data_IF_973656225910
#
_entry.id   IF_973656225910
#
_cell.length_a   1.000
_cell.length_b   1.000
_cell.length_c   1.000
_cell.angle_alpha   90.00
_cell.angle_beta   90.00
_cell.angle_gamma   90.00
#
_symmetry.space_group_name_H-M   'P 1'
#
loop_
_entity.id
_entity.type
_entity.pdbx_description
1 polymer ?
#
# COMPACT_ATOMS: atom_id res chain seq x y z
N UNK A 1 49.71 -1.92 -6.32
CA UNK A 1 48.84 -1.31 -6.40
C UNK A 1 47.12 -1.70 -6.51
N UNK A 2 47.38 -2.98 -7.21
CA UNK A 2 46.03 -3.67 -7.25
C UNK A 2 45.22 -3.90 -5.85
N UNK A 3 46.08 -3.92 -5.14
CA UNK A 3 44.72 -4.69 -3.49
C UNK A 3 44.27 -3.37 -2.94
N UNK A 4 45.53 -2.18 -2.68
CA UNK A 4 44.96 -0.98 -2.32
C UNK A 4 44.09 -0.57 -2.91
N UNK A 5 43.28 -0.26 -4.01
CA UNK A 5 42.20 -0.44 -4.86
C UNK A 5 41.01 -1.37 -4.46
N UNK A 6 41.39 -2.26 -4.65
CA UNK A 6 39.72 -3.44 -4.17
C UNK A 6 39.78 -3.00 -2.73
N UNK A 7 40.53 -2.85 -1.97
CA UNK A 7 40.12 -1.87 -0.12
C UNK A 7 39.53 -1.38 -0.21
N UNK A 8 39.95 -0.14 -1.11
CA UNK A 8 38.93 1.76 -0.99
C UNK A 8 37.49 1.08 -1.94
N UNK A 9 37.28 0.14 -2.82
CA UNK A 9 36.09 -0.11 -3.30
C UNK A 9 34.90 -0.29 -2.03
N UNK A 10 36.16 -1.66 -1.62
CA UNK A 10 35.09 -2.45 -0.69
C UNK A 10 34.59 -1.21 0.72
N UNK A 11 35.40 -0.67 1.10
CA UNK A 11 35.43 0.21 2.11
C UNK A 11 34.42 1.22 2.25
N UNK A 12 34.13 1.74 0.36
CA UNK A 12 33.15 2.68 0.04
C UNK A 12 32.02 2.23 -0.26
N UNK A 13 31.61 0.96 -0.60
CA UNK A 13 30.65 -0.05 -0.78
C UNK A 13 30.23 -0.39 0.69
N UNK A 14 30.89 -0.43 1.32
CA UNK A 14 30.12 -0.59 3.33
C UNK A 14 30.21 0.31 3.66
N UNK A 15 30.50 1.82 3.20
CA UNK A 15 30.09 3.20 3.70
C UNK A 15 28.94 3.60 3.19
N UNK A 16 28.46 3.13 2.09
CA UNK A 16 27.63 3.47 1.33
C UNK A 16 26.69 2.57 1.70
N UNK A 17 26.73 1.23 1.63
CA UNK A 17 25.31 0.11 2.56
C UNK A 17 25.37 0.98 3.79
N UNK A 18 26.00 1.22 4.78
CA UNK A 18 26.16 2.37 6.49
C UNK A 18 25.34 3.17 6.08
N UNK A 19 25.37 4.19 5.22
CA UNK A 19 24.53 5.49 5.23
C UNK A 19 23.76 5.27 4.22
N UNK A 20 23.24 4.26 3.68
CA UNK A 20 21.51 3.21 2.91
C UNK A 20 21.09 2.86 4.21
N UNK A 21 21.30 2.34 5.38
CA UNK A 21 21.56 1.94 6.21
C UNK A 21 20.46 2.54 7.22
N UNK A 22 21.19 4.54 7.48
CA UNK A 22 20.34 4.84 8.16
C UNK A 22 20.21 5.76 7.90
N UNK A 23 19.33 5.89 7.14
CA UNK A 23 18.05 6.56 6.81
C UNK A 23 16.88 6.03 7.36
N UNK A 24 16.38 6.69 8.44
CA UNK A 24 15.06 5.93 8.50
C UNK A 24 14.09 7.59 7.99
N UNK A 25 13.57 6.52 7.59
CA UNK A 25 12.44 7.77 6.10
C UNK A 25 11.24 8.28 7.09
N UNK A 26 11.25 9.54 7.42
CA UNK A 26 10.15 10.14 7.92
C UNK A 26 8.94 9.81 7.60
N UNK A 27 8.05 8.67 8.58
CA UNK A 27 6.97 8.42 8.56
C UNK A 27 5.62 9.26 8.27
N UNK A 28 5.00 9.05 7.22
CA UNK A 28 4.00 10.37 7.02
C UNK A 28 2.73 9.84 6.53
N UNK A 29 2.37 8.58 6.63
CA UNK A 29 1.23 7.65 6.67
C UNK A 29 0.80 6.43 7.68
N UNK A 30 -0.23 6.71 7.55
CA UNK A 30 -0.95 5.26 8.55
C UNK A 30 -1.92 4.62 7.27
N UNK A 31 -2.16 3.51 7.51
CA UNK A 31 -3.42 2.19 7.23
C UNK A 31 -3.93 1.70 8.14
N UNK A 32 -5.10 1.36 7.83
CA UNK A 32 -6.23 1.42 9.22
C UNK A 32 -7.61 0.43 8.33
N UNK A 33 -8.17 -0.48 9.14
CA UNK A 33 -9.43 -1.48 9.31
C UNK A 33 -10.30 -1.30 10.33
N UNK A 34 -11.05 -1.77 10.66
CA UNK A 34 -11.93 -2.01 11.47
C UNK A 34 -11.67 -2.78 12.68
N UNK A 35 -10.44 -3.19 12.48
CA UNK A 35 -9.06 -4.05 13.94
C UNK A 35 -8.71 -3.10 14.59
N UNK A 36 -8.70 -2.04 13.79
CA UNK A 36 -7.81 -0.77 14.96
C UNK A 36 -8.44 -0.02 15.72
N UNK A 37 -7.89 -0.16 16.71
CA UNK A 37 -8.29 1.20 17.43
C UNK A 37 -7.43 2.46 17.89
N UNK A 38 -8.37 3.86 17.01
CA UNK A 38 -7.23 4.49 16.63
C UNK A 38 -7.09 5.77 17.91
N UNK A 39 -6.61 6.40 17.86
CA UNK A 39 -6.16 7.67 18.97
C UNK A 39 -6.54 8.88 18.20
N UNK A 40 -6.97 9.27 17.76
CA UNK A 40 -7.59 10.26 16.74
C UNK A 40 -6.67 11.68 17.39
N UNK A 41 -6.63 11.79 18.53
CA UNK A 41 -6.50 12.88 19.31
C UNK A 41 -4.70 12.74 19.04
N UNK A 42 -4.11 11.58 19.63
CA UNK A 42 -2.78 11.60 18.96
C UNK A 42 -2.26 11.66 18.06
N UNK A 43 -2.87 11.43 16.87
CA UNK A 43 -2.45 11.41 15.25
C UNK A 43 -2.97 12.90 14.65
N UNK A 44 -3.67 13.31 15.39
CA UNK A 44 -3.57 15.26 14.81
C UNK A 44 -2.54 15.87 15.57
N UNK A 45 -1.86 15.60 16.59
CA UNK A 45 -1.23 16.13 17.85
C UNK A 45 0.37 15.29 16.78
N UNK A 46 0.55 14.17 15.82
CA UNK A 46 1.68 14.06 15.12
C UNK A 46 1.48 15.04 13.92
N UNK A 47 2.30 15.84 13.46
CA UNK A 47 1.89 16.93 12.30
C UNK A 47 3.22 16.46 11.19
N UNK A 48 3.49 15.47 11.37
CA UNK A 48 3.81 14.12 10.50
C UNK A 48 3.38 13.44 9.66
N UNK A 49 2.25 13.11 10.27
CA UNK A 49 0.86 12.47 9.53
C UNK A 49 0.27 13.12 8.90
N UNK A 50 0.33 12.65 7.39
CA UNK A 50 -0.40 13.37 6.05
C UNK A 50 -1.80 12.69 5.31
N UNK A 51 -1.52 11.82 5.65
CA UNK A 51 -2.66 10.62 4.95
C UNK A 51 -2.90 9.29 5.60
N UNK A 52 -4.16 8.92 4.95
CA UNK A 52 -4.49 7.71 5.71
C UNK A 52 -5.27 7.05 4.52
N UNK A 53 -4.79 5.61 4.41
CA UNK A 53 -5.24 4.97 3.99
C UNK A 53 -6.37 4.05 4.57
N UNK A 54 -7.79 3.24 4.27
CA UNK A 54 -8.64 2.95 4.95
C UNK A 54 -9.84 1.66 4.12
N UNK A 55 -9.35 0.39 5.14
CA UNK A 55 -9.84 -0.49 4.40
C UNK A 55 -11.83 -0.17 3.89
N UNK A 56 -11.94 -0.29 2.81
CA UNK A 56 -12.96 -0.16 2.33
C UNK A 56 -14.39 -1.52 1.94
N UNK A 57 -13.15 -2.51 1.34
CA UNK A 57 -14.30 -3.93 0.89
C UNK A 57 -13.08 -4.99 1.04
N UNK A 58 -13.70 -5.99 0.93
CA UNK A 58 -12.74 -7.20 0.90
C UNK A 58 -13.71 -8.66 0.11
N UNK A 59 -12.97 -8.73 -1.27
CA UNK A 59 -13.80 -10.07 -1.81
C UNK A 59 -14.99 -9.25 -2.80
N UNK A 60 -15.75 -10.26 -2.71
CA UNK A 60 -17.31 -10.12 -3.17
C UNK A 60 -18.07 -9.36 -2.77
N UNK A 61 -18.24 -9.37 -1.57
CA UNK A 61 -19.39 -8.34 -0.49
C UNK A 61 -18.96 -8.15 0.84
N UNK A 62 -17.80 -8.53 1.44
CA UNK A 62 -17.58 -7.57 2.59
C UNK A 62 -17.42 -6.22 2.58
N UNK A 63 -17.72 -5.33 3.72
CA UNK A 63 -17.50 -3.81 3.68
C UNK A 63 -17.43 -3.55 5.17
N UNK A 64 -16.46 -2.90 5.15
CA UNK A 64 -15.55 -2.88 6.52
C UNK A 64 -16.25 -1.36 7.03
N UNK A 65 -17.12 -2.11 8.38
CA UNK A 65 -18.33 -1.46 9.10
C UNK A 65 -17.67 -0.08 9.62
N UNK A 66 -16.08 0.08 9.88
CA UNK A 66 -16.35 1.39 10.29
C UNK A 66 -15.25 2.11 9.12
N UNK A 67 -15.67 1.99 7.86
CA UNK A 67 -14.72 2.70 6.96
C UNK A 67 -15.17 4.20 6.70
N UNK A 68 -16.94 4.63 6.85
CA UNK A 68 -17.04 5.74 6.75
C UNK A 68 -16.30 6.51 8.00
N UNK A 69 -16.96 5.71 9.04
CA UNK A 69 -16.61 6.71 10.35
C UNK A 69 -15.13 6.75 10.52
N UNK A 70 -14.04 5.74 10.07
CA UNK A 70 -12.31 5.99 10.07
C UNK A 70 -12.75 7.27 8.70
N UNK A 71 -12.72 7.49 7.74
CA UNK A 71 -12.71 8.97 6.24
C UNK A 71 -13.20 9.93 7.35
N UNK A 72 -14.71 9.74 8.38
CA UNK A 72 -14.88 11.16 8.81
C UNK A 72 -14.33 11.59 9.99
N UNK A 73 -13.56 10.79 10.22
CA UNK A 73 -12.27 11.34 11.52
C UNK A 73 -11.36 11.76 10.68
N UNK A 74 -10.61 10.95 10.01
CA UNK A 74 -9.26 11.08 9.41
C UNK A 74 -9.59 12.76 8.46
N UNK A 75 -10.38 12.86 7.04
CA UNK A 75 -11.04 13.97 6.89
C UNK A 75 -11.25 15.40 8.03
N UNK A 76 -11.40 14.83 9.16
CA UNK A 76 -11.99 16.01 10.38
C UNK A 76 -10.64 17.02 11.03
N UNK A 77 -9.68 16.11 11.15
CA UNK A 77 -8.49 16.33 11.28
C UNK A 77 -7.05 16.61 10.17
N UNK A 78 -7.96 16.56 9.14
CA UNK A 78 -6.74 17.08 8.18
C UNK A 78 -6.23 16.36 7.14
N UNK A 79 -6.37 14.74 7.03
CA UNK A 79 -5.53 14.42 6.20
C UNK A 79 -5.96 13.84 5.12
N UNK A 80 -5.08 13.46 4.49
CA UNK A 80 -5.36 13.06 2.57
C UNK A 80 -6.14 12.04 2.98
N UNK A 81 -7.03 11.24 2.55
CA UNK A 81 -7.78 10.24 2.59
C UNK A 81 -7.73 9.14 1.42
N UNK A 82 -7.40 8.13 1.37
CA UNK A 82 -7.42 6.95 0.42
C UNK A 82 -8.41 5.61 0.63
N UNK A 83 -9.06 4.75 -0.16
CA UNK A 83 -9.73 3.73 0.21
C UNK A 83 -8.71 2.52 -0.22
N UNK A 84 -8.65 1.42 0.45
CA UNK A 84 -8.41 0.08 0.02
C UNK A 84 -9.38 -1.17 -0.52
N UNK A 85 -9.03 -2.10 -1.28
CA UNK A 85 -10.33 -3.40 -1.81
C UNK A 85 -9.10 -4.30 -1.21
N UNK A 86 -9.54 -5.66 0.10
CA UNK A 86 -8.35 -6.89 -0.45
C UNK A 86 -9.12 -7.35 -0.97
N UNK A 87 -7.78 -8.04 -2.01
CA UNK A 87 -8.06 -8.43 -3.25
C UNK A 87 -8.07 -10.52 -2.44
N UNK A 88 -9.50 -10.84 -3.64
CA UNK A 88 -9.83 -12.48 -3.03
C UNK A 88 -9.03 -13.26 -4.24
N UNK A 89 -8.27 -14.28 -4.06
CA UNK A 89 -7.80 -15.36 -5.20
C UNK A 89 -8.91 -15.77 -6.19
N UNK A 90 -9.89 -16.92 -5.32
CA UNK A 90 -11.22 -16.95 -5.48
C UNK A 90 -11.97 -16.77 -6.21
N UNK A 91 -12.06 -14.90 -6.16
CA UNK A 91 -13.46 -14.40 -6.50
C UNK A 91 -13.44 -13.79 -7.85
N UNK A 92 -14.19 -13.86 -9.07
CA UNK A 92 -14.11 -12.96 -9.92
C UNK A 92 -13.69 -11.68 -9.97
N UNK A 93 -13.03 -10.40 -10.81
CA UNK A 93 -12.70 -9.69 -10.85
C UNK A 93 -13.46 -8.35 -10.61
N UNK A 94 -15.06 -8.57 -11.19
CA UNK A 94 -16.41 -7.89 -11.72
C UNK A 94 -16.81 -7.98 -10.19
N UNK A 95 -17.07 -9.11 -9.58
CA UNK A 95 -17.63 -9.01 -8.54
C UNK A 95 -16.67 -8.29 -7.22
N UNK A 96 -15.61 -8.16 -7.54
CA UNK A 96 -14.62 -7.57 -6.54
C UNK A 96 -14.72 -5.98 -6.81
N UNK A 97 -14.62 -5.84 -7.99
CA UNK A 97 -14.80 -4.07 -8.24
C UNK A 97 -16.36 -3.59 -8.25
N UNK A 98 -17.08 -4.09 -8.28
CA UNK A 98 -18.32 -3.68 -7.61
C UNK A 98 -18.84 -3.63 -6.62
N UNK A 99 -18.17 -4.90 -5.55
CA UNK A 99 -18.44 -4.20 -4.18
C UNK A 99 -17.21 -3.16 -4.02
N UNK A 100 -16.13 -2.98 -4.23
CA UNK A 100 -15.77 -1.37 -4.06
C UNK A 100 -16.19 -0.35 -4.49
N UNK A 101 -16.71 -0.59 -5.36
CA UNK A 101 -17.44 0.95 -6.07
C UNK A 101 -18.48 1.05 -5.67
N UNK A 102 -19.03 0.27 -4.73
CA UNK A 102 -20.17 0.46 -3.96
C UNK A 102 -20.41 1.02 -2.61
N UNK A 103 -18.85 1.22 -2.09
CA UNK A 103 -18.39 1.89 -1.40
C UNK A 103 -17.72 3.28 -1.53
N UNK A 104 -16.69 3.25 -2.65
CA UNK A 104 -15.72 4.22 -2.79
C UNK A 104 -16.65 5.59 -3.16
N UNK A 105 -17.43 5.31 -4.47
CA UNK A 105 -18.64 6.26 -5.03
C UNK A 105 -19.58 6.73 -3.92
N UNK A 106 -19.55 6.45 -2.27
CA UNK A 106 -20.07 7.15 -0.91
C UNK A 106 -19.25 7.73 -0.15
N UNK A 107 -18.16 7.49 -0.60
CA UNK A 107 -16.98 7.61 1.06
C UNK A 107 -16.37 8.95 0.06
N UNK A 108 -16.04 10.34 0.64
CA UNK A 108 -14.94 10.93 0.10
C UNK A 108 -13.47 10.24 0.63
N UNK A 109 -12.98 10.34 -1.06
CA UNK A 109 -11.52 10.11 -0.98
C UNK A 109 -10.56 10.94 -1.40
N UNK A 110 -9.72 10.99 -1.73
CA UNK A 110 -8.77 12.39 -2.33
C UNK A 110 -7.53 11.71 -2.73
N UNK A 111 -7.08 9.91 -2.65
CA UNK A 111 -6.31 9.72 -2.74
C UNK A 111 -6.36 8.53 -4.37
N UNK A 112 -5.42 7.87 -5.06
CA UNK A 112 -5.22 6.84 -5.74
C UNK A 112 -5.91 5.40 -5.24
N UNK A 113 -6.83 5.05 -5.30
CA UNK A 113 -7.32 3.64 -4.71
C UNK A 113 -6.08 2.67 -4.95
N UNK A 114 -6.50 1.64 -3.77
CA UNK A 114 -5.44 0.61 -3.48
C UNK A 114 -6.11 -0.79 -3.54
N UNK A 115 -5.29 -1.39 -4.42
CA UNK A 115 -5.51 -2.86 -4.55
C UNK A 115 -4.36 -3.79 -3.25
N UNK A 116 -5.35 -4.15 -2.55
CA UNK A 116 -4.78 -5.16 -1.06
C UNK A 116 -3.88 -6.73 -1.65
N UNK A 117 -2.72 -7.05 -1.93
CA UNK A 117 -2.61 -8.26 -2.21
C UNK A 117 -1.53 -9.10 -1.49
N UNK A 118 -2.46 -9.59 -0.57
CA UNK A 118 -1.28 -10.21 0.34
C UNK A 118 -2.06 -11.87 0.45
N UNK A 119 -1.01 -12.82 1.07
CA UNK A 119 -1.23 -14.02 1.37
C UNK A 119 -2.25 -14.45 2.50
N UNK A 120 -2.97 -13.55 3.50
CA UNK A 120 -3.65 -14.48 4.75
C UNK A 120 -5.13 -14.69 3.84
N UNK A 121 -5.75 -15.49 3.63
CA UNK A 121 -6.55 -15.64 3.44
C UNK A 121 -6.89 -15.85 1.97
N UNK A 122 -5.74 -16.19 1.38
CA UNK A 122 -5.80 -16.15 -0.54
C UNK A 122 -4.86 -17.51 -0.47
N UNK A 123 -5.29 -17.65 -1.44
CA UNK A 123 -4.70 -19.07 -1.99
C UNK A 123 -4.02 -19.12 -3.25
N UNK A 124 -2.86 -19.10 -3.33
CA UNK A 124 -1.81 -18.59 -4.93
C UNK A 124 -1.18 -20.28 -5.43
N UNK A 125 -1.95 -21.30 -5.01
CA UNK A 125 -1.79 -22.66 -5.81
C UNK A 125 -2.16 -22.63 -7.28
N UNK A 126 -3.28 -21.86 -7.86
CA UNK A 126 -3.12 -21.40 -9.17
C UNK A 126 -2.61 -19.79 -9.12
N UNK A 127 -1.44 -19.84 -9.91
CA UNK A 127 -0.79 -18.40 -9.64
C UNK A 127 -1.41 -17.98 -10.91
N UNK A 128 -1.86 -18.57 -12.23
CA UNK A 128 -1.94 -17.93 -13.25
C UNK A 128 -3.19 -17.37 -13.17
N UNK A 129 -4.24 -18.12 -12.12
CA UNK A 129 -5.93 -17.62 -12.56
C UNK A 129 -5.60 -16.45 -11.47
N UNK A 130 -4.89 -16.36 -10.82
CA UNK A 130 -4.53 -15.03 -9.66
C UNK A 130 -3.48 -14.04 -10.65
N UNK A 131 -2.94 -13.92 -11.12
CA UNK A 131 -2.65 -12.80 -11.96
C UNK A 131 -3.89 -12.38 -13.08
N UNK A 132 -4.38 -13.18 -13.58
CA UNK A 132 -5.82 -13.03 -14.80
C UNK A 132 -6.82 -12.16 -13.59
N UNK A 133 -7.39 -12.73 -12.82
CA UNK A 133 -8.28 -12.12 -11.59
C UNK A 133 -7.63 -10.00 -11.10
N UNK A 134 -6.44 -10.71 -10.71
CA UNK A 134 -5.67 -9.60 -10.42
C UNK A 134 -5.63 -8.32 -12.09
N UNK A 135 -5.54 -8.50 -12.79
CA UNK A 135 -4.78 -8.15 -13.98
C UNK A 135 -6.43 -7.14 -14.45
N UNK A 136 -7.26 -8.15 -14.51
CA UNK A 136 -8.54 -7.93 -14.78
C UNK A 136 -9.41 -6.74 -13.66
N UNK A 137 -8.54 -6.85 -12.59
CA UNK A 137 -9.36 -6.13 -11.46
C UNK A 137 -8.63 -4.53 -11.44
N UNK A 138 -7.09 -4.63 -12.05
CA UNK A 138 -7.05 -3.08 -12.23
C UNK A 138 -7.12 -2.52 -13.27
N UNK A 139 -6.99 -3.13 -14.70
CA UNK A 139 -8.41 -2.88 -15.60
C UNK A 139 -8.97 -2.06 -15.74
N UNK A 140 -10.40 -2.50 -14.62
CA UNK A 140 -11.41 -2.10 -14.16
C UNK A 140 -11.32 -1.01 -13.21
N UNK A 141 -10.07 -0.63 -12.73
CA UNK A 141 -10.02 0.68 -11.42
C UNK A 141 -9.72 1.55 -12.46
N UNK A 142 -8.46 0.93 -13.95
CA UNK A 142 -8.25 1.93 -14.16
C UNK A 142 -9.18 2.67 -15.76
N UNK A 143 -10.03 1.72 -15.80
CA UNK A 143 -11.05 2.41 -16.61
C UNK A 143 -12.07 3.07 -16.20
N UNK A 144 -12.52 2.88 -14.66
CA UNK A 144 -13.65 3.62 -13.96
C UNK A 144 -12.97 4.98 -13.40
N UNK A 145 -11.61 5.26 -12.74
CA UNK A 145 -11.08 5.92 -11.93
C UNK A 145 -10.22 7.25 -12.80
N UNK A 146 -9.71 6.55 -14.03
CA UNK A 146 -8.72 7.03 -15.22
C UNK A 146 -7.81 7.14 -14.87
N UNK A 147 -7.09 6.36 -13.61
CA UNK A 147 -5.23 5.96 -13.25
C UNK A 147 -5.51 4.84 -12.91
N UNK A 148 -4.02 4.27 -13.01
CA UNK A 148 -4.19 2.52 -12.45
C UNK A 148 -3.67 2.75 -10.95
N UNK A 149 -4.57 1.57 -10.02
CA UNK A 149 -4.48 1.78 -8.75
C UNK A 149 -3.26 1.10 -8.21
N UNK A 150 -3.15 2.20 -6.87
CA UNK A 150 -1.75 1.46 -6.16
C UNK A 150 -1.88 -0.05 -6.13
N UNK A 151 -0.95 -1.07 -5.83
CA UNK A 151 -1.12 -2.35 -5.23
C UNK A 151 -0.21 -2.33 -4.10
N UNK A 152 -0.75 -2.56 -3.07
CA UNK A 152 -0.14 -3.10 -1.99
C UNK A 152 0.22 -4.97 -1.67
N UNK A 153 1.87 -4.78 -1.51
CA UNK A 153 2.15 -6.61 -1.28
C UNK A 153 3.25 -6.63 -0.46
N UNK A 154 3.07 -7.50 0.10
CA UNK A 154 4.17 -8.14 0.42
C UNK A 154 5.41 -8.79 -0.49
N UNK A 155 6.54 -9.08 0.34
CA UNK A 155 8.00 -9.11 -0.58
C UNK A 155 7.48 -10.73 -1.44
N UNK A 156 6.91 -11.39 -0.95
CA UNK A 156 6.71 -13.19 -1.33
C UNK A 156 5.26 -13.23 -2.02
N UNK A 157 4.40 -12.41 -1.61
CA UNK A 157 3.53 -12.22 -2.17
C UNK A 157 3.21 -11.62 -3.76
N UNK A 158 4.40 -10.19 -3.68
CA UNK A 158 5.21 -9.60 -5.46
C UNK A 158 5.57 -10.35 -5.66
N UNK A 159 6.46 -11.54 -5.35
CA UNK A 159 6.90 -12.35 -6.55
C UNK A 159 6.13 -13.53 -7.30
N UNK A 160 5.09 -13.53 -6.62
CA UNK A 160 3.99 -14.99 -7.38
C UNK A 160 3.13 -13.81 -7.89
N UNK A 161 2.88 -12.63 -8.15
CA UNK A 161 1.79 -12.09 -8.96
C UNK A 161 2.18 -10.84 -9.77
N UNK A 162 3.57 -10.67 -9.50
CA UNK A 162 4.19 -9.04 -10.08
C UNK A 162 3.80 -8.71 -11.46
N UNK A 163 4.06 -10.04 -11.93
CA UNK A 163 3.58 -9.96 -13.46
C UNK A 163 1.94 -9.20 -13.99
N UNK A 164 0.66 -8.99 -12.77
CA UNK A 164 -0.42 -8.49 -13.33
C UNK A 164 -0.05 -7.04 -12.85
N UNK A 165 0.96 -6.19 -12.26
CA UNK A 165 0.86 -5.22 -11.77
C UNK A 165 2.24 -4.69 -11.43
N UNK A 166 3.30 -5.09 -12.57
CA UNK A 166 4.56 -4.29 -12.82
C UNK A 166 4.93 -3.04 -13.39
N UNK A 167 3.43 -2.54 -13.67
CA UNK A 167 3.31 -0.61 -14.29
C UNK A 167 2.65 -0.24 -13.77
N UNK A 168 1.87 -0.62 -12.35
CA UNK A 168 1.28 -0.11 -11.24
C UNK A 168 2.23 0.61 -10.63
N UNK A 169 1.96 1.92 -9.71
CA UNK A 169 2.16 2.50 -8.20
C UNK A 169 2.33 1.36 -7.22
N UNK A 170 3.66 0.79 -6.26
CA UNK A 170 3.54 0.02 -5.56
C UNK A 170 4.06 0.49 -4.55
N UNK A 171 2.97 0.17 -3.33
CA UNK A 171 3.35 0.06 -2.35
C UNK A 171 3.73 -1.11 -1.48
N UNK A 172 4.80 -1.30 -0.94
CA UNK A 172 5.55 -2.45 -0.26
C UNK A 172 5.78 -2.03 0.71
N UNK A 173 5.54 -3.55 1.57
CA UNK A 173 5.41 -3.65 3.12
C UNK A 173 7.09 -4.28 3.04
N UNK A 174 7.89 -3.69 3.54
CA UNK A 174 9.36 -3.66 3.93
C UNK A 174 9.56 -3.73 5.46
N UNK A 175 9.57 -4.73 6.09
CA UNK A 175 9.74 -5.27 7.46
C UNK A 175 11.00 -5.77 7.74
N UNK A 176 12.37 -6.18 6.74
CA UNK A 176 13.37 -5.96 6.50
C UNK A 176 13.82 -6.68 5.19
N UNK A 177 13.99 -5.98 4.29
CA UNK A 177 14.26 -5.93 3.35
C UNK A 177 14.73 -4.80 2.49
N UNK A 178 15.51 -4.44 1.65
CA UNK A 178 16.14 -3.05 1.39
C UNK A 178 16.51 -3.14 0.06
N UNK A 179 15.58 -3.89 -0.66
CA UNK A 179 15.41 -3.72 -2.35
C UNK A 179 13.95 -2.58 -2.52
N UNK A 180 13.67 -1.71 -3.42
CA UNK A 180 13.14 -1.20 -3.86
C UNK A 180 12.85 -1.39 -4.98
N UNK A 181 11.55 -2.12 -4.95
CA UNK A 181 11.06 -2.18 -6.98
C UNK A 181 10.80 -0.72 -7.37
N UNK A 182 11.31 -1.01 -8.50
CA UNK A 182 10.95 0.38 -9.66
C UNK A 182 9.94 0.73 -9.52
N UNK A 183 9.32 1.98 -9.59
CA UNK A 183 7.28 2.40 -8.94
C UNK A 183 6.89 2.07 -7.86
N UNK A 184 7.90 1.88 -6.57
CA UNK A 184 7.73 2.26 -5.21
C UNK A 184 7.52 3.43 -4.89
N UNK A 185 6.45 3.68 -4.59
CA UNK A 185 5.57 4.74 -4.54
C UNK A 185 5.43 4.73 -2.92
N UNK A 186 4.69 4.27 -2.39
CA UNK A 186 4.53 4.21 -0.82
C UNK A 186 4.85 2.58 -0.05
N UNK A 187 6.17 3.28 1.18
CA UNK A 187 6.78 1.69 1.81
C UNK A 187 6.16 1.69 3.04
N UNK A 188 5.38 0.60 3.55
CA UNK A 188 5.12 0.13 4.91
C UNK A 188 6.52 -0.39 6.00
N UNK A 189 6.98 0.75 6.72
CA UNK A 189 8.10 0.85 7.68
C UNK A 189 7.74 0.39 8.83
N UNK A 190 7.03 0.33 9.72
CA UNK A 190 6.59 -0.03 10.67
C UNK A 190 5.75 -0.03 11.52
N UNK A 191 5.24 -1.22 12.49
CA UNK A 191 3.93 -0.81 13.08
C UNK A 191 4.46 -0.33 14.36
N UNK A 192 3.55 0.84 14.96
CA UNK A 192 3.81 1.48 16.21
C UNK A 192 2.00 1.51 16.81
N UNK A 193 2.34 0.93 17.82
CA UNK A 193 0.65 0.96 18.47
C UNK A 193 -0.41 0.75 18.14
N UNK A 194 -0.07 -0.87 17.46
CA UNK A 194 -1.06 -1.50 16.59
C UNK A 194 -1.28 -0.87 14.95
N UNK A 195 -0.83 0.96 14.53
CA UNK A 195 -1.18 0.88 13.96
C UNK A 195 0.03 0.82 12.40
N UNK A 196 0.17 0.42 11.38
CA UNK A 196 0.77 0.33 10.31
C UNK A 196 0.99 1.87 9.74
N UNK A 197 2.50 2.05 9.81
CA UNK A 197 2.96 3.58 9.49
C UNK A 197 3.56 3.12 8.17
N UNK A 198 3.50 4.59 7.47
CA UNK A 198 3.62 4.16 5.73
C UNK A 198 4.41 5.22 5.84
N UNK A 199 5.92 5.87 4.68
CA UNK A 199 6.24 6.33 4.17
C UNK A 199 6.15 6.90 2.37
N UNK A 200 5.52 8.05 2.45
CA UNK A 200 5.62 8.58 1.14
C UNK A 200 6.22 9.65 1.05
N UNK A 201 7.30 9.44 -0.25
CA UNK A 201 8.40 10.30 -0.52
C UNK A 201 7.60 11.48 -0.90
N UNK A 202 6.52 12.11 -1.37
CA UNK A 202 5.82 13.10 -1.95
C UNK A 202 4.18 12.36 -2.15
N UNK A 203 3.95 13.23 -1.65
CA UNK A 203 2.00 13.13 -1.42
C UNK A 203 1.71 13.20 -2.48
N UNK A 204 1.85 14.36 -3.10
CA UNK A 204 1.51 14.26 -4.49
C UNK A 204 1.36 13.16 -6.05
N UNK A 205 2.35 12.24 -5.62
CA UNK A 205 2.29 11.00 -6.26
C UNK A 205 1.13 10.46 -6.24
N UNK A 206 0.37 10.33 -5.15
CA UNK A 206 -0.77 10.02 -4.75
C UNK A 206 -2.00 10.06 -4.53
N UNK A 207 -1.84 11.93 -4.94
CA UNK A 207 -3.11 12.37 -4.89
C UNK A 207 -4.03 12.53 -6.07
N UNK A 208 -5.41 12.47 -6.00
CA UNK A 208 -6.54 11.95 -7.47
C UNK A 208 -6.40 13.10 -7.56
#
# INVERSE_FOLDING_TARGET
MKKKIRYTIMLISAIAVYFSCSYVPKLNGIDISHHNVVDWKKIRKNKDIEFCYIKATEGKSFRDPMCKKHVKRAKAIGLHVGLYHYFRTDVPAEKQFANFKSVYDKVPSNLIPVIDVEENGNDFSNISMANKRLKKLIELFEQEYGCKPIVYTGSWCCLKVITAFYDCPIWLRLLHVPHILPNTTIKQAAIINNLDMNYCKDINDIIL
#
